data_IF_442895314193
#
_entry.id   IF_442895314193
#
_cell.length_a   1.000
_cell.length_b   1.000
_cell.length_c   1.000
_cell.angle_alpha   90.00
_cell.angle_beta   90.00
_cell.angle_gamma   90.00
#
_symmetry.space_group_name_H-M   'P 1'
#
loop_
_entity.id
_entity.type
_entity.pdbx_description
1 polymer ?
#
# COMPACT_ATOMS: atom_id res chain seq x y z
N UNK A 1 -13.41 -5.78 -24.81
CA UNK A 1 -12.48 -4.63 -24.09
C UNK A 1 -11.58 -4.97 -24.59
N UNK A 2 -9.97 -4.25 -24.84
CA UNK A 2 -8.77 -4.30 -25.04
C UNK A 2 -8.02 -4.38 -23.37
N UNK A 3 -7.54 -5.52 -23.13
CA UNK A 3 -7.00 -6.05 -22.07
C UNK A 3 -5.97 -4.67 -21.70
N UNK A 4 -5.67 -4.84 -20.08
CA UNK A 4 -4.69 -4.35 -19.61
C UNK A 4 -3.67 -4.86 -19.11
N UNK A 5 -2.26 -4.07 -19.48
CA UNK A 5 -0.97 -5.42 -18.79
C UNK A 5 -0.32 -4.61 -17.98
N UNK A 6 0.28 -5.22 -16.95
CA UNK A 6 1.34 -4.33 -16.28
C UNK A 6 2.46 -5.32 -17.43
N UNK A 7 3.39 -3.61 -17.50
CA UNK A 7 4.83 -4.03 -17.75
C UNK A 7 5.77 -4.38 -17.11
N UNK A 8 6.28 -3.54 -15.87
CA UNK A 8 6.72 -3.94 -15.16
C UNK A 8 6.88 -2.84 -13.75
N UNK A 9 7.45 -2.90 -12.40
CA UNK A 9 7.52 -2.24 -11.29
C UNK A 9 8.66 -2.38 -10.48
N UNK A 10 8.59 -1.44 -9.30
CA UNK A 10 9.62 -0.96 -8.65
C UNK A 10 8.73 -0.43 -7.33
N UNK A 11 9.13 -0.77 -6.46
CA UNK A 11 9.13 0.20 -4.83
C UNK A 11 10.59 0.16 -3.75
N UNK A 12 10.35 1.38 -3.31
CA UNK A 12 11.57 1.44 -2.38
C UNK A 12 11.69 0.54 -1.03
N UNK A 13 12.41 0.27 -1.18
CA UNK A 13 12.40 -0.38 0.74
C UNK A 13 11.53 0.51 1.28
N UNK A 14 11.02 -0.04 2.46
CA UNK A 14 10.22 0.57 3.93
C UNK A 14 10.72 1.32 4.69
N UNK A 15 10.56 2.25 5.03
CA UNK A 15 11.08 2.64 6.24
C UNK A 15 10.38 2.78 7.71
N UNK A 16 10.89 3.05 8.98
CA UNK A 16 10.17 3.06 9.93
C UNK A 16 9.80 4.27 10.22
N UNK A 17 9.13 4.50 11.72
CA UNK A 17 8.61 6.16 11.53
C UNK A 17 9.91 6.66 12.35
N UNK A 18 10.36 8.01 11.96
CA UNK A 18 11.92 8.59 11.95
C UNK A 18 13.14 7.34 12.00
N UNK A 19 12.17 6.58 10.92
CA UNK A 19 14.34 6.13 10.77
C UNK A 19 14.36 6.57 8.92
N UNK A 20 15.21 5.54 8.44
CA UNK A 20 16.33 6.21 7.84
C UNK A 20 15.51 7.57 6.33
N UNK A 21 14.21 6.91 6.36
CA UNK A 21 13.48 7.62 4.99
C UNK A 21 13.13 8.99 5.70
N UNK A 22 12.93 9.23 7.07
CA UNK A 22 12.61 10.25 7.61
C UNK A 22 12.72 11.75 7.25
N UNK A 23 14.01 11.64 6.66
CA UNK A 23 14.57 13.27 5.85
C UNK A 23 14.05 13.12 4.41
N UNK A 24 13.40 12.44 3.81
CA UNK A 24 13.09 12.02 2.65
C UNK A 24 11.47 12.19 1.98
N UNK A 25 11.45 13.41 1.05
CA UNK A 25 10.13 13.61 1.20
C UNK A 25 9.55 12.62 -0.50
N UNK A 26 7.90 12.84 0.65
CA UNK A 26 7.67 11.74 -0.68
C UNK A 26 7.25 11.79 -2.43
N UNK A 27 7.67 13.38 -2.53
CA UNK A 27 8.11 13.39 -3.76
C UNK A 27 8.92 12.67 -4.23
N UNK A 28 10.22 12.95 -3.67
CA UNK A 28 11.75 12.36 -4.17
C UNK A 28 11.46 10.71 -4.53
N UNK A 29 10.35 10.05 -3.30
CA UNK A 29 10.34 8.49 -2.91
C UNK A 29 9.64 8.37 -3.99
N UNK A 30 8.61 9.15 -4.09
CA UNK A 30 7.71 8.68 -5.69
C UNK A 30 8.57 8.96 -7.00
N UNK A 31 9.53 9.76 -7.01
CA UNK A 31 10.66 9.89 -8.22
C UNK A 31 11.35 9.04 -8.39
N UNK A 32 11.62 8.01 -7.00
CA UNK A 32 12.86 7.32 -7.50
C UNK A 32 12.44 5.73 -7.97
N UNK A 33 11.21 5.55 -7.08
CA UNK A 33 10.10 4.65 -7.73
C UNK A 33 9.71 4.66 -9.07
N UNK A 34 9.23 5.57 -9.73
CA UNK A 34 8.43 6.34 -10.88
C UNK A 34 9.82 5.74 -12.00
N UNK A 35 11.59 6.24 -11.92
CA UNK A 35 12.49 6.71 -12.61
C UNK A 35 12.54 4.52 -12.90
N UNK A 36 12.81 4.02 -11.70
CA UNK A 36 13.19 2.49 -11.91
C UNK A 36 11.71 1.42 -12.55
N UNK A 37 10.74 2.08 -12.10
CA UNK A 37 9.26 1.76 -13.04
C UNK A 37 9.82 1.55 -14.77
N UNK A 38 9.63 3.12 -14.91
CA UNK A 38 10.05 3.39 -16.23
C UNK A 38 11.35 1.87 -16.91
N UNK A 39 12.61 2.68 -16.14
CA UNK A 39 13.33 1.54 -16.76
C UNK A 39 13.50 0.61 -16.95
N UNK A 40 12.99 -0.74 -15.80
CA UNK A 40 12.75 -1.82 -16.55
C UNK A 40 11.73 -2.06 -16.93
N UNK A 41 10.29 -1.27 -17.14
CA UNK A 41 9.48 -1.69 -18.37
C UNK A 41 9.87 -1.50 -19.44
N UNK A 42 11.28 -0.91 -19.76
CA UNK A 42 11.62 -0.70 -20.93
C UNK A 42 10.75 0.74 -21.91
N UNK A 43 9.56 1.29 -21.14
CA UNK A 43 8.91 2.33 -21.58
C UNK A 43 9.87 4.12 -21.25
N UNK A 44 9.96 4.39 -22.27
CA UNK A 44 10.11 5.98 -21.95
C UNK A 44 9.28 7.17 -21.76
N UNK A 45 9.20 7.72 -20.92
CA UNK A 45 8.59 8.84 -20.62
C UNK A 45 7.84 9.91 -21.05
N UNK A 46 8.31 9.64 -22.33
CA UNK A 46 7.44 10.69 -23.27
C UNK A 46 6.30 9.42 -24.19
N UNK A 47 6.35 8.13 -23.76
CA UNK A 47 4.90 7.22 -24.43
C UNK A 47 3.97 7.09 -22.98
N UNK A 48 4.38 7.52 -22.00
CA UNK A 48 3.33 7.55 -20.97
C UNK A 48 2.61 8.80 -21.09
N UNK A 49 1.17 8.39 -21.03
CA UNK A 49 0.23 9.49 -21.86
C UNK A 49 -0.73 9.56 -20.30
N UNK A 50 -0.69 9.49 -19.44
CA UNK A 50 -1.04 9.62 -17.50
C UNK A 50 -0.65 8.82 -16.68
N UNK A 51 -0.55 9.33 -15.67
CA UNK A 51 0.19 9.42 -14.49
C UNK A 51 -1.02 9.55 -13.41
N UNK A 52 -0.94 8.38 -12.10
CA UNK A 52 -1.42 8.99 -11.30
C UNK A 52 -1.07 8.29 -9.65
N UNK A 53 -1.09 9.22 -8.86
CA UNK A 53 -0.06 8.45 -7.54
C UNK A 53 -1.17 8.14 -6.60
N UNK A 54 -1.40 7.83 -5.74
CA UNK A 54 -1.82 7.30 -4.29
C UNK A 54 -0.82 8.30 -3.07
N UNK A 55 -1.46 8.96 -2.42
CA UNK A 55 -0.80 10.27 -1.63
C UNK A 55 -1.99 10.58 -0.21
N UNK A 56 -1.67 10.54 1.20
CA UNK A 56 -2.83 10.64 1.57
C UNK A 56 -2.58 11.60 2.58
N UNK A 57 -1.06 12.19 3.20
CA UNK A 57 -0.74 13.51 4.15
C UNK A 57 -0.15 14.47 2.91
N UNK A 58 0.23 15.27 2.83
CA UNK A 58 0.70 16.50 2.29
C UNK A 58 1.62 16.49 3.75
N UNK A 59 3.13 16.24 3.14
CA UNK A 59 4.17 16.81 4.50
C UNK A 59 4.71 18.49 3.97
N UNK A 60 4.32 18.70 2.94
CA UNK A 60 4.83 20.40 2.40
C UNK A 60 4.04 20.57 1.36
N UNK A 61 3.80 21.95 0.86
CA UNK A 61 2.75 22.65 -0.01
C UNK A 61 3.37 21.86 -1.38
N UNK A 62 4.07 21.47 -1.80
CA UNK A 62 4.47 20.72 -2.87
C UNK A 62 4.08 19.73 -3.23
N UNK A 63 3.56 18.81 -2.20
CA UNK A 63 3.37 17.03 -2.10
C UNK A 63 1.60 17.32 -2.59
N UNK A 64 0.76 18.29 -2.68
CA UNK A 64 -0.35 18.71 -3.43
C UNK A 64 -0.41 18.54 -4.84
N UNK A 65 1.20 18.23 -5.42
CA UNK A 65 1.41 18.08 -6.73
C UNK A 65 2.46 17.08 -6.54
N UNK A 66 2.07 16.23 -6.10
CA UNK A 66 3.49 14.65 -5.93
C UNK A 66 3.60 14.12 -6.89
N UNK A 67 2.47 14.11 -7.88
CA UNK A 67 2.56 13.05 -9.02
C UNK A 67 2.94 13.22 -10.12
N UNK A 68 2.29 14.66 -10.51
CA UNK A 68 2.78 16.09 -11.53
C UNK A 68 4.89 15.96 -11.19
N UNK A 69 4.89 16.21 -10.29
CA UNK A 69 6.43 16.81 -9.29
C UNK A 69 7.26 15.26 -10.21
N UNK A 70 6.94 14.09 -9.38
CA UNK A 70 7.77 12.80 -9.97
C UNK A 70 7.63 12.63 -10.80
N UNK A 71 6.33 13.02 -11.87
CA UNK A 71 6.35 12.34 -12.85
C UNK A 71 7.70 13.03 -14.01
N UNK A 72 7.33 14.29 -13.83
CA UNK A 72 8.51 15.05 -14.66
C UNK A 72 9.85 15.02 -14.07
N UNK A 73 10.03 14.90 -12.78
CA UNK A 73 11.34 14.48 -12.33
C UNK A 73 11.94 13.41 -12.68
N UNK A 74 11.69 11.95 -13.03
CA UNK A 74 11.08 10.62 -13.24
C UNK A 74 11.73 10.88 -14.93
N UNK A 75 11.35 11.82 -15.62
CA UNK A 75 11.47 12.42 -17.20
C UNK A 75 10.96 11.75 -18.23
N UNK A 76 9.01 12.29 -17.12
CA UNK A 76 8.12 12.40 -18.16
C UNK A 76 7.82 13.75 -18.54
N UNK A 77 7.36 13.76 -19.99
CA UNK A 77 7.29 15.08 -20.37
C UNK A 77 6.62 16.02 -19.47
N UNK A 78 6.25 17.39 -20.00
CA UNK A 78 5.17 18.59 -19.10
C UNK A 78 3.81 18.48 -19.95
N UNK A 79 3.76 17.42 -21.27
CA UNK A 79 2.67 17.51 -21.69
C UNK A 79 1.61 16.46 -21.18
N UNK A 80 1.98 15.79 -20.00
CA UNK A 80 1.48 14.63 -19.56
C UNK A 80 0.81 14.40 -18.64
N UNK A 81 -0.36 14.64 -18.60
CA UNK A 81 -1.24 14.65 -17.57
C UNK A 81 -1.10 14.06 -16.31
N UNK A 82 -1.53 14.51 -14.77
CA UNK A 82 -1.12 13.78 -14.02
C UNK A 82 -1.86 14.09 -12.48
N UNK A 83 -2.43 13.22 -11.80
CA UNK A 83 -3.19 13.60 -10.61
C UNK A 83 -2.79 12.86 -9.24
N UNK A 84 -3.25 13.54 -8.04
CA UNK A 84 -2.93 13.00 -7.24
C UNK A 84 -4.37 11.98 -6.17
N UNK A 85 -4.46 10.94 -6.23
CA UNK A 85 -5.54 10.28 -5.29
C UNK A 85 -5.43 9.71 -3.89
N UNK A 86 -6.76 10.56 -3.38
CA UNK A 86 -6.82 10.42 -1.63
C UNK A 86 -7.66 9.41 -1.46
N UNK A 87 -7.61 8.01 -1.51
CA UNK A 87 -8.52 7.10 -0.34
C UNK A 87 -7.88 6.32 0.30
N UNK A 88 -7.18 6.86 1.63
CA UNK A 88 -6.67 6.59 2.63
C UNK A 88 -5.83 5.35 2.01
N UNK A 89 -5.65 4.23 2.97
CA UNK A 89 -4.59 2.88 3.00
C UNK A 89 -4.86 2.45 1.32
N UNK A 90 -6.39 2.74 0.62
CA UNK A 90 -6.32 1.93 -0.88
C UNK A 90 -6.19 3.28 -1.91
N UNK A 91 -5.29 4.22 -1.82
CA UNK A 91 -4.66 5.44 -2.64
C UNK A 91 -3.74 4.82 -3.43
N UNK A 92 -2.57 3.57 -3.06
CA UNK A 92 -1.82 3.07 -4.37
C UNK A 92 -2.88 2.01 -5.01
N UNK A 93 -3.33 1.46 -4.49
CA UNK A 93 -4.55 0.77 -5.31
C UNK A 93 -5.33 1.21 -6.02
N UNK A 94 -5.58 2.36 -5.38
CA UNK A 94 -6.74 3.22 -6.58
C UNK A 94 -6.00 3.97 -7.54
N UNK A 95 -5.02 4.13 -7.31
CA UNK A 95 -4.15 4.86 -8.28
C UNK A 95 -4.28 4.05 -9.62
N UNK A 96 -3.71 2.32 -9.73
CA UNK A 96 -3.44 1.22 -10.40
C UNK A 96 -5.27 1.13 -10.91
N UNK A 97 -6.30 1.46 -10.27
CA UNK A 97 -7.52 1.30 -10.61
C UNK A 97 -7.83 2.47 -11.86
N UNK A 98 -7.37 3.70 -11.51
CA UNK A 98 -7.22 4.88 -12.23
C UNK A 98 -6.79 4.99 -13.53
N UNK A 99 -5.47 4.47 -13.36
CA UNK A 99 -4.68 4.09 -14.65
C UNK A 99 -5.54 3.35 -15.55
N UNK A 100 -5.61 2.07 -15.04
CA UNK A 100 -6.50 1.30 -15.68
C UNK A 100 -7.87 1.58 -16.66
N UNK A 101 -8.84 2.40 -15.77
CA UNK A 101 -9.67 3.13 -16.36
C UNK A 101 -9.80 3.74 -17.51
N UNK A 102 -8.49 4.92 -17.33
CA UNK A 102 -8.03 5.91 -18.42
C UNK A 102 -7.46 4.94 -19.95
N UNK A 103 -6.84 3.82 -19.43
CA UNK A 103 -6.46 3.38 -20.78
C UNK A 103 -7.49 2.19 -21.29
N UNK A 104 -8.41 1.55 -20.29
CA UNK A 104 -9.70 1.01 -21.04
C UNK A 104 -10.65 2.26 -21.78
N UNK A 105 -10.49 3.21 -21.00
CA UNK A 105 -11.26 4.57 -22.34
C UNK A 105 -10.62 4.69 -23.39
N UNK A 106 -9.38 4.49 -23.42
CA UNK A 106 -8.30 5.00 -24.30
C UNK A 106 -7.78 5.85 -24.50
N UNK A 107 -7.91 7.04 -23.10
CA UNK A 107 -7.46 8.46 -23.01
C UNK A 107 -5.81 8.03 -23.28
N UNK A 108 -5.23 7.27 -22.90
CA UNK A 108 -3.83 7.08 -23.35
C UNK A 108 -3.19 5.60 -23.58
N UNK A 109 -2.37 5.24 -23.88
CA UNK A 109 -1.98 3.55 -24.21
C UNK A 109 -1.12 3.40 -23.69
N UNK A 110 -0.07 4.31 -22.71
CA UNK A 110 0.53 3.72 -21.43
C UNK A 110 0.59 4.61 -20.33
N UNK A 111 0.60 4.19 -19.18
CA UNK A 111 0.30 5.13 -17.82
C UNK A 111 1.12 4.51 -16.66
N UNK A 112 1.23 5.32 -15.85
CA UNK A 112 2.54 4.78 -14.42
C UNK A 112 1.18 5.17 -13.57
N UNK A 113 0.94 4.27 -12.34
CA UNK A 113 0.38 4.34 -11.55
C UNK A 113 1.38 3.98 -10.20
N UNK A 114 1.64 4.74 -8.86
CA UNK A 114 2.07 4.52 -7.71
C UNK A 114 1.45 5.10 -6.72
N UNK A 115 2.19 4.94 -5.54
CA UNK A 115 2.04 5.82 -4.55
C UNK A 115 3.21 6.32 -3.59
N UNK A 116 3.21 7.17 -3.20
CA UNK A 116 4.07 7.31 -2.16
C UNK A 116 3.72 8.33 -0.83
N UNK A 117 3.98 7.92 0.47
CA UNK A 117 4.19 8.49 1.65
C UNK A 117 5.15 8.40 2.64
N UNK A 118 5.15 9.69 3.39
CA UNK A 118 6.30 9.37 4.36
C UNK A 118 5.87 9.91 5.45
N UNK A 119 5.26 9.19 6.02
CA UNK A 119 4.34 9.36 7.44
C UNK A 119 5.19 9.78 8.58
N UNK A 120 6.50 9.76 8.62
CA UNK A 120 7.26 10.64 9.70
C UNK A 120 7.18 11.93 9.58
N UNK A 121 7.12 12.80 8.23
CA UNK A 121 7.27 13.92 8.18
C UNK A 121 5.53 14.94 7.85
N UNK A 122 4.36 13.85 8.59
CA UNK A 122 3.40 14.49 8.69
C UNK A 122 3.58 16.22 9.76
N UNK A 123 2.45 16.60 9.00
CA UNK A 123 2.36 18.15 9.75
C UNK A 123 1.68 18.38 11.03
N UNK A 124 1.82 19.44 11.89
CA UNK A 124 1.17 19.48 12.93
C UNK A 124 0.68 20.94 12.02
N UNK A 125 -1.01 20.92 11.70
CA UNK A 125 -1.60 22.35 11.65
C UNK A 125 -2.27 23.08 12.44
N UNK A 126 -2.63 24.49 12.02
CA UNK A 126 -2.59 25.25 13.36
C UNK A 126 -3.99 26.10 12.10
N UNK A 127 -5.60 25.74 12.75
CA UNK A 127 -6.40 25.96 11.80
C UNK A 127 -6.92 27.40 12.10
N UNK A 128 -6.82 27.90 13.55
CA UNK A 128 -7.30 29.13 13.46
C UNK A 128 -6.14 30.54 13.50
N UNK A 129 -5.21 29.72 12.80
CA UNK A 129 -3.77 31.03 13.03
C UNK A 129 -4.46 32.08 11.82
N UNK A 130 -4.75 31.24 10.43
CA UNK A 130 -5.25 32.13 9.24
C UNK A 130 -6.53 33.50 9.73
N UNK A 131 -6.94 33.23 10.17
CA UNK A 131 -7.65 34.41 10.90
C UNK A 131 -7.36 35.38 12.04
N UNK A 132 -5.91 34.71 12.47
CA UNK A 132 -5.24 35.45 14.33
C UNK A 132 -6.38 34.59 14.97
N UNK A 133 -5.90 34.04 16.08
CA UNK A 133 -6.39 33.49 17.61
C UNK A 133 -6.65 35.25 18.19
N UNK A 134 -7.39 35.52 18.48
CA UNK A 134 -7.74 36.99 19.14
C UNK A 134 -7.54 36.98 20.13
N UNK A 135 -8.06 35.20 21.08
CA UNK A 135 -7.89 35.11 22.49
C UNK A 135 -8.42 34.04 22.71
N UNK A 136 -7.54 33.21 23.62
CA UNK A 136 -7.54 31.96 24.18
C UNK A 136 -6.61 31.08 23.72
N UNK A 137 -6.68 29.89 24.13
CA UNK A 137 -4.98 28.97 23.78
C UNK A 137 -5.67 28.63 22.14
N UNK A 138 -4.35 28.40 21.24
CA UNK A 138 -4.05 27.80 19.91
C UNK A 138 -3.61 25.89 20.17
N UNK A 139 -4.26 25.04 19.58
CA UNK A 139 -4.08 24.08 19.26
C UNK A 139 -3.81 23.60 18.16
N UNK A 140 -2.66 22.68 18.09
CA UNK A 140 -1.87 22.33 17.07
C UNK A 140 -2.46 20.63 16.31
N UNK A 141 -2.53 20.75 15.64
CA UNK A 141 -3.53 19.11 15.18
C UNK A 141 -2.42 18.32 14.63
N UNK A 142 -2.10 17.26 14.97
CA UNK A 142 -1.52 16.33 14.54
C UNK A 142 -2.05 15.61 13.16
N UNK A 143 -1.33 16.03 11.81
CA UNK A 143 -2.23 15.14 10.56
C UNK A 143 -2.14 14.25 10.41
N UNK A 144 -1.24 13.26 11.41
CA UNK A 144 -1.01 11.60 10.70
C UNK A 144 -2.14 11.06 11.71
N UNK A 145 -2.19 11.49 12.83
CA UNK A 145 -3.47 11.29 13.90
C UNK A 145 -4.71 11.55 13.23
N UNK A 146 -4.60 12.20 12.54
CA UNK A 146 -5.75 12.93 11.82
C UNK A 146 -6.04 11.84 10.84
N UNK A 147 -5.20 11.45 9.89
CA UNK A 147 -5.58 10.41 9.20
C UNK A 147 -5.43 9.02 9.77
N UNK A 148 -5.31 8.41 10.76
CA UNK A 148 -5.56 7.69 11.47
C UNK A 148 -6.76 7.35 12.86
N UNK A 149 -7.79 8.90 12.48
CA UNK A 149 -8.67 8.43 13.74
C UNK A 149 -9.80 8.63 12.26
N UNK A 150 -11.01 7.78 13.10
CA UNK A 150 -12.51 7.44 12.40
C UNK A 150 -13.02 9.40 12.21
N UNK A 151 -13.62 9.68 11.34
CA UNK A 151 -14.52 10.84 11.00
C UNK A 151 -15.81 10.88 11.55
N UNK A 152 -16.35 10.04 11.90
CA UNK A 152 -17.67 9.30 12.07
C UNK A 152 -17.43 8.88 14.04
N UNK A 153 -16.20 9.28 14.20
CA UNK A 153 -16.52 9.09 15.66
C UNK A 153 -16.05 8.16 16.63
N UNK A 154 -15.59 7.41 15.91
CA UNK A 154 -15.24 5.92 16.63
C UNK A 154 -14.09 6.22 17.04
N UNK A 155 -13.03 6.93 16.82
CA UNK A 155 -11.36 7.37 17.37
C UNK A 155 -10.59 6.71 16.25
N UNK A 156 -9.49 6.36 17.19
CA UNK A 156 -8.52 5.88 16.56
C UNK A 156 -8.87 4.99 15.50
N UNK A 157 -8.22 4.04 14.76
CA UNK A 157 -8.46 2.95 13.39
C UNK A 157 -7.96 1.37 14.39
N UNK A 158 -7.25 1.73 15.22
CA UNK A 158 -7.24 0.73 16.56
C UNK A 158 -8.29 0.28 17.16
N UNK A 159 -9.12 1.10 17.60
CA UNK A 159 -10.58 0.92 17.67
C UNK A 159 -11.12 0.15 17.18
N UNK A 160 -11.09 0.64 16.14
CA UNK A 160 -12.05 -0.58 15.05
C UNK A 160 -11.33 -1.59 14.83
N UNK A 161 -10.16 -1.82 14.70
CA UNK A 161 -9.87 -3.41 15.00
C UNK A 161 -10.07 -3.86 16.39
N UNK A 162 -10.14 -3.57 17.06
CA UNK A 162 -10.73 -3.99 18.38
C UNK A 162 -12.33 -4.31 18.39
N UNK A 163 -12.98 -3.98 17.49
CA UNK A 163 -14.30 -3.49 17.45
C UNK A 163 -14.47 -4.94 16.54
N UNK A 164 -13.81 -5.18 15.32
CA UNK A 164 -13.90 -6.34 14.59
C UNK A 164 -13.44 -7.63 15.44
N UNK A 165 -12.40 -7.20 16.43
CA UNK A 165 -11.59 -8.24 17.59
C UNK A 165 -13.22 -8.65 18.02
N UNK A 166 -14.04 -8.24 19.12
CA UNK A 166 -15.31 -8.45 19.67
C UNK A 166 -16.43 -9.09 18.98
N UNK A 167 -16.62 -8.68 17.16
CA UNK A 167 -17.92 -8.69 16.31
C UNK A 167 -16.65 -10.28 15.49
N UNK A 168 -15.77 -10.89 15.69
CA UNK A 168 -15.86 -12.15 15.32
C UNK A 168 -14.91 -12.82 15.74
N UNK A 169 -14.97 -12.31 17.22
CA UNK A 169 -14.37 -13.58 18.23
C UNK A 169 -12.82 -13.69 17.85
N UNK A 170 -12.16 -12.68 17.40
CA UNK A 170 -10.75 -12.93 17.64
C UNK A 170 -9.75 -12.59 18.63
N UNK A 171 -9.20 -14.11 19.29
CA UNK A 171 -8.98 -13.49 20.26
C UNK A 171 -7.49 -12.91 20.35
N UNK A 172 -6.47 -12.20 21.74
CA UNK A 172 -5.03 -11.60 21.47
C UNK A 172 -4.16 -12.97 21.56
N UNK A 173 -4.44 -14.17 21.72
CA UNK A 173 -3.45 -15.08 21.43
C UNK A 173 -3.34 -15.36 19.96
N UNK A 174 -4.64 -15.53 18.56
CA UNK A 174 -4.78 -15.82 17.76
C UNK A 174 -4.00 -14.42 17.00
N UNK A 175 -4.61 -12.87 17.52
CA UNK A 175 -3.55 -12.04 16.70
C UNK A 175 -2.39 -11.80 16.86
N UNK A 176 -1.42 -12.20 18.16
CA UNK A 176 -0.48 -12.21 18.58
C UNK A 176 0.68 -13.60 18.01
N UNK A 177 -0.41 -14.74 17.50
CA UNK A 177 0.57 -15.96 16.47
C UNK A 177 0.23 -15.47 15.11
N UNK A 178 -0.68 -14.87 14.68
CA UNK A 178 -0.57 -14.05 13.26
C UNK A 178 0.87 -13.07 12.63
N UNK A 179 0.49 -12.41 13.58
CA UNK A 179 1.66 -10.87 13.74
C UNK A 179 3.44 -12.20 13.62
N UNK A 180 3.45 -13.05 14.57
CA UNK A 180 4.26 -13.63 14.34
C UNK A 180 4.78 -14.22 13.30
N UNK A 181 3.67 -15.06 12.83
CA UNK A 181 3.59 -15.41 11.35
C UNK A 181 4.39 -14.75 10.39
N UNK A 182 3.50 -13.43 10.29
CA UNK A 182 4.33 -12.61 9.45
C UNK A 182 5.50 -11.62 9.51
N UNK A 183 6.34 -11.96 10.79
CA UNK A 183 7.65 -11.65 10.81
C UNK A 183 8.43 -12.77 10.53
N UNK A 184 7.97 -13.75 10.73
CA UNK A 184 8.88 -15.05 10.24
C UNK A 184 9.03 -15.39 8.88
N UNK A 185 7.84 -14.77 8.24
CA UNK A 185 7.72 -15.27 6.70
C UNK A 185 8.60 -13.59 6.26
N UNK A 186 8.51 -12.92 6.70
CA UNK A 186 9.26 -11.29 5.92
C UNK A 186 10.59 -11.91 6.26
N UNK A 187 11.25 -12.35 7.54
CA UNK A 187 12.54 -12.70 8.08
C UNK A 187 13.01 -13.38 7.16
N UNK A 188 12.57 -14.80 6.81
CA UNK A 188 12.59 -15.51 5.48
C UNK A 188 13.04 -14.86 4.08
N UNK A 189 11.90 -13.86 3.49
CA UNK A 189 12.03 -13.60 2.10
C UNK A 189 13.24 -12.75 2.16
N UNK A 190 13.32 -12.10 3.32
CA UNK A 190 14.36 -10.78 3.66
C UNK A 190 15.73 -11.61 3.60
N UNK A 191 16.04 -13.14 3.68
CA UNK A 191 17.14 -13.61 3.94
C UNK A 191 17.84 -14.55 2.48
N UNK A 192 16.20 -14.94 1.72
CA UNK A 192 16.24 -15.44 0.66
C UNK A 192 16.48 -14.57 -0.47
N UNK A 193 16.91 -13.51 -0.20
CA UNK A 193 16.19 -11.84 -1.32
C UNK A 193 15.11 -11.90 -2.00
N UNK A 194 14.26 -12.66 -1.85
CA UNK A 194 12.68 -12.64 -2.32
C UNK A 194 12.31 -11.08 -2.87
N UNK A 195 13.25 -9.88 -2.07
CA UNK A 195 12.53 -8.25 -2.04
C UNK A 195 13.97 -7.88 -2.82
N UNK A 196 14.67 -8.37 -3.36
CA UNK A 196 15.84 -7.76 -3.62
C UNK A 196 15.63 -7.09 -5.03
N UNK A 197 15.12 -7.99 -5.95
CA UNK A 197 14.48 -7.92 -7.64
C UNK A 197 13.86 -6.50 -7.61
N UNK A 198 12.69 -6.62 -6.28
CA UNK A 198 11.57 -5.47 -6.58
C UNK A 198 11.98 -3.96 -5.81
N UNK A 199 12.68 -3.97 -5.21
CA UNK A 199 13.55 -2.82 -4.72
C UNK A 199 14.62 -2.11 -5.48
N UNK A 200 14.46 -0.92 -5.15
CA UNK A 200 14.98 0.20 -5.78
C UNK A 200 15.56 1.30 -4.73
N UNK A 201 16.93 1.48 -4.63
CA UNK A 201 18.00 2.09 -3.37
C UNK A 201 16.84 3.40 -3.29
N UNK A 202 17.02 4.16 -2.47
CA UNK A 202 16.98 5.30 -1.87
C UNK A 202 18.37 5.66 -1.05
N UNK A 203 18.83 7.03 -1.98
CA UNK A 203 20.12 7.52 -1.25
C UNK A 203 20.00 8.19 -0.02
N UNK A 204 20.04 7.96 1.17
CA UNK A 204 19.91 8.56 2.10
C UNK A 204 21.59 9.18 3.27
N UNK A 205 21.08 10.01 3.78
CA UNK A 205 22.03 10.79 4.49
C UNK A 205 22.60 10.20 5.65
N UNK A 206 23.65 9.78 6.02
CA UNK A 206 24.09 9.15 7.06
C UNK A 206 25.00 10.03 7.60
N UNK A 207 25.31 10.52 8.72
CA UNK A 207 26.00 11.66 8.81
C UNK A 207 26.51 12.18 7.82
N UNK A 208 28.00 12.43 7.23
CA UNK A 208 28.25 12.60 5.99
C UNK A 208 28.66 11.93 4.67
N UNK A 209 27.93 11.29 4.44
CA UNK A 209 27.95 10.66 3.80
C UNK A 209 26.35 10.27 3.10
N UNK A 210 26.64 9.68 1.53
CA UNK A 210 25.22 9.19 1.19
C UNK A 210 25.28 8.11 0.87
N UNK A 211 24.41 7.18 1.54
CA UNK A 211 24.15 5.26 1.42
C UNK A 211 23.02 5.03 0.94
N UNK A 212 22.80 4.01 0.54
CA UNK A 212 21.86 3.27 -0.18
C UNK A 212 21.07 2.35 0.89
N UNK A 213 19.56 3.12 0.68
CA UNK A 213 18.99 2.29 1.22
C UNK A 213 17.92 1.42 0.60
N UNK A 214 18.40 -0.41 1.09
CA UNK A 214 17.46 -0.94 0.07
C UNK A 214 16.90 -2.39 0.70
N UNK A 215 17.11 -2.24 1.93
CA UNK A 215 15.89 -2.87 3.23
C UNK A 215 15.34 -2.53 3.72
N UNK A 216 14.34 -3.25 3.79
CA UNK A 216 12.58 -3.08 4.82
C UNK A 216 13.46 -2.70 5.82
N UNK A 217 13.04 -1.80 6.48
CA UNK A 217 13.81 -1.93 8.13
C UNK A 217 13.07 -2.01 9.18
N UNK A 218 11.49 -2.19 8.85
CA UNK A 218 10.25 -2.20 9.79
C UNK A 218 10.20 -4.40 10.35
N UNK A 219 10.88 -5.25 9.38
CA UNK A 219 10.37 -6.15 10.57
C UNK A 219 11.90 -6.59 11.59
N UNK A 220 11.34 -7.49 12.79
CA UNK A 220 11.73 -7.32 14.12
C UNK A 220 11.98 -8.65 14.75
N UNK A 221 12.55 -8.96 14.57
CA UNK A 221 13.27 -10.28 15.34
C UNK A 221 11.90 -10.26 17.12
N UNK A 222 11.37 -10.91 16.72
CA UNK A 222 10.17 -11.51 18.53
C UNK A 222 10.07 -13.08 18.28
N UNK A 223 9.15 -12.78 19.92
CA UNK A 223 8.36 -14.54 20.01
C UNK A 223 7.35 -14.16 20.53
N UNK A 224 6.72 -15.54 20.55
CA UNK A 224 5.47 -15.10 21.32
C UNK A 224 5.23 -14.32 22.42
N UNK A 225 6.10 -14.92 23.34
CA UNK A 225 6.40 -14.63 24.88
C UNK A 225 6.40 -13.15 24.72
N UNK A 226 7.42 -12.26 24.23
CA UNK A 226 7.38 -10.80 24.12
C UNK A 226 6.23 -10.06 23.52
N UNK A 227 5.48 -10.74 22.79
CA UNK A 227 4.36 -10.30 21.83
C UNK A 227 3.43 -10.34 23.08
N UNK A 228 2.84 -11.37 23.32
CA UNK A 228 2.02 -11.85 25.01
C UNK A 228 2.21 -10.34 26.12
N UNK A 229 3.38 -10.37 26.38
CA UNK A 229 3.76 -9.21 27.19
C UNK A 229 3.60 -7.95 27.14
N UNK A 230 3.41 -7.63 25.44
CA UNK A 230 3.08 -6.00 25.47
C UNK A 230 1.20 -5.74 26.03
N UNK A 231 1.53 -4.55 26.18
CA UNK A 231 0.25 -3.91 26.79
C UNK A 231 -0.63 -3.44 25.63
N UNK A 232 -2.43 -3.69 25.84
CA UNK A 232 -3.30 -3.12 24.48
C UNK A 232 -3.02 -1.76 24.39
N UNK A 233 -3.39 -0.94 23.26
CA UNK A 233 -2.46 0.33 22.84
C UNK A 233 -3.71 1.53 23.18
N UNK A 234 -5.22 0.88 22.41
CA UNK A 234 -6.15 1.53 22.01
C UNK A 234 -7.29 1.34 23.06
N UNK A 235 -7.43 0.28 23.29
CA UNK A 235 -8.73 -0.21 25.14
C UNK A 235 -7.94 -0.74 25.86
N UNK A 236 -8.52 -0.29 27.44
CA UNK A 236 -7.47 -0.52 28.43
C UNK A 236 -7.79 -2.22 28.73
N UNK A 237 -8.34 -2.66 28.62
CA UNK A 237 -8.81 -4.71 28.40
C UNK A 237 -9.13 -4.70 26.96
N UNK A 238 -8.07 -4.08 25.78
CA UNK A 238 -7.97 -4.58 24.49
C UNK A 238 -7.45 -5.91 24.27
N UNK A 239 -6.92 -6.15 23.16
CA UNK A 239 -6.20 -7.13 22.14
C UNK A 239 -5.38 -6.68 21.23
N UNK A 240 -5.18 -5.43 20.49
CA UNK A 240 -4.73 -4.90 19.51
C UNK A 240 -3.60 -4.36 20.80
N UNK A 241 -2.22 -4.56 19.94
CA UNK A 241 -0.97 -4.24 20.74
C UNK A 241 0.20 -3.69 19.33
N UNK A 242 1.09 -2.74 19.97
CA UNK A 242 2.22 -2.71 19.03
C UNK A 242 2.57 -3.36 18.41
N UNK A 243 2.69 -4.77 18.51
CA UNK A 243 3.30 -5.77 17.82
C UNK A 243 2.89 -7.26 16.96
N UNK A 244 0.77 -6.64 17.21
CA UNK A 244 -0.12 -7.13 16.09
C UNK A 244 -0.49 -5.98 15.49
N UNK A 245 -0.63 -5.04 15.30
CA UNK A 245 -0.72 -4.17 14.10
C UNK A 245 0.37 -3.66 13.26
N UNK A 246 0.34 -2.88 12.41
CA UNK A 246 1.30 -2.36 11.17
C UNK A 246 1.69 -1.05 11.96
N UNK A 247 2.77 -0.88 11.33
CA UNK A 247 3.60 0.51 11.74
C UNK A 247 3.01 1.75 11.04
N UNK A 248 3.57 2.79 11.42
CA UNK A 248 3.72 3.74 10.80
C UNK A 248 5.06 4.22 9.83
N UNK A 249 5.35 4.06 8.44
CA UNK A 249 6.09 4.23 7.63
C UNK A 249 6.22 4.96 6.44
N UNK A 250 7.35 4.85 5.90
CA UNK A 250 7.72 5.39 4.91
C UNK A 250 8.38 5.24 3.40
N UNK A 251 7.52 5.01 2.12
CA UNK A 251 8.04 4.15 1.24
C UNK A 251 7.00 4.94 0.08
N UNK A 252 7.19 4.04 -0.93
CA UNK A 252 7.07 4.52 -2.31
C UNK A 252 6.92 3.06 -3.46
N UNK A 253 6.05 3.23 -4.30
CA UNK A 253 5.70 2.25 -5.22
C UNK A 253 5.42 2.72 -6.74
N UNK A 254 5.99 2.14 -7.70
CA UNK A 254 5.65 2.25 -8.89
C UNK A 254 4.92 1.79 -9.76
N UNK A 255 4.08 1.49 -10.77
CA UNK A 255 3.91 0.71 -12.10
C UNK A 255 3.46 1.02 -13.39
N UNK A 256 4.33 0.42 -14.15
CA UNK A 256 3.81 1.04 -15.78
C UNK A 256 3.03 -0.42 -16.43
N UNK A 257 1.97 0.55 -16.82
CA UNK A 257 0.73 -0.31 -17.15
C UNK A 257 0.52 0.20 -18.92
N UNK A 258 0.01 -0.97 -19.55
CA UNK A 258 -0.44 -0.43 -20.84
C UNK A 258 -1.70 -1.24 -21.73
N UNK A 259 -2.34 -0.78 -22.13
CA UNK A 259 -3.64 -1.32 -23.37
C UNK A 259 -2.36 -2.65 -23.79
N UNK A 260 -2.72 -3.97 -23.82
CA UNK A 260 -1.93 -5.24 -24.50
C UNK A 260 -1.49 -4.61 -26.08
N UNK A 261 -2.54 -4.37 -26.92
CA UNK A 261 -2.32 -3.92 -28.13
C UNK A 261 -0.94 -2.95 -28.34
N UNK A 262 -1.30 -2.26 -27.52
CA UNK A 262 -0.04 -0.50 -27.35
C UNK A 262 1.38 -1.42 -26.86
N UNK A 263 1.51 -1.88 -26.04
CA UNK A 263 2.45 -2.83 -25.54
C UNK A 263 2.67 -4.05 -26.81
N UNK A 264 2.42 -4.72 -27.56
CA UNK A 264 2.43 -5.03 -28.53
C UNK A 264 3.29 -4.84 -29.77
N UNK A 265 2.42 -3.40 -30.21
CA UNK A 265 2.85 -2.66 -31.05
C UNK A 265 4.41 -2.49 -30.66
N UNK A 266 4.27 -1.79 -29.44
CA UNK A 266 6.08 -1.46 -28.90
C UNK A 266 6.87 -2.32 -28.42
N UNK A 267 6.77 -3.76 -29.25
CA UNK A 267 7.80 -5.23 -28.95
C UNK A 267 7.58 -5.07 -27.67
N UNK A 268 7.45 -4.64 -26.44
CA UNK A 268 7.41 -4.93 -24.96
C UNK A 268 6.34 -5.99 -24.81
N UNK A 269 7.09 -6.73 -23.35
CA UNK A 269 6.82 -7.75 -22.92
C UNK A 269 6.17 -7.66 -21.85
N UNK A 270 4.67 -7.77 -22.18
CA UNK A 270 4.24 -7.96 -20.24
C UNK A 270 4.27 -9.12 -19.31
N UNK A 271 4.53 -8.41 -18.48
CA UNK A 271 4.53 -9.90 -16.86
C UNK A 271 3.38 -9.95 -16.45
N UNK A 272 2.12 -9.52 -16.69
CA UNK A 272 1.36 -9.54 -15.97
C UNK A 272 -0.10 -8.91 -16.66
N UNK A 273 -1.54 -9.28 -16.65
CA UNK A 273 -2.74 -9.05 -17.07
C UNK A 273 -3.82 -8.14 -15.73
N UNK A 274 -4.49 -7.21 -15.87
CA UNK A 274 -5.09 -7.15 -15.05
C UNK A 274 -6.87 -7.86 -15.58
N UNK A 275 -7.29 -8.86 -14.68
CA UNK A 275 -8.09 -9.44 -14.72
C UNK A 275 -9.31 -8.69 -14.19
N UNK A 276 -9.28 -7.89 -12.95
CA UNK A 276 -10.28 -6.67 -12.57
C UNK A 276 -10.34 -6.21 -12.02
N UNK A 277 -10.94 -5.30 -10.82
CA UNK A 277 -10.94 -4.66 -10.23
C UNK A 277 -12.53 -4.50 -9.06
N UNK A 278 -12.93 -4.59 -8.26
CA UNK A 278 -13.80 -3.71 -7.40
C UNK A 278 -13.38 -3.14 -5.90
N UNK A 279 -14.80 -2.60 -5.51
CA UNK A 279 -14.54 -1.71 -4.16
C UNK A 279 -15.72 -1.97 -3.09
N UNK A 280 -15.83 -1.78 -1.87
CA UNK A 280 -17.02 -2.03 -1.37
C UNK A 280 -17.01 -0.65 0.34
N UNK A 281 -18.12 -0.57 0.47
CA UNK A 281 -18.17 0.23 1.51
C UNK A 281 -18.81 -0.72 2.82
N UNK A 282 -18.13 -0.49 3.98
CA UNK A 282 -18.65 -0.92 5.35
C UNK A 282 -19.10 -0.16 6.06
N UNK A 283 -19.45 -0.57 7.44
CA UNK A 283 -19.88 0.41 8.77
C UNK A 283 -18.65 0.86 9.09
N UNK A 284 -17.98 2.19 9.26
CA UNK A 284 -16.98 2.56 9.60
C UNK A 284 -16.03 2.19 11.01
N UNK A 285 -17.27 1.85 11.92
CA UNK A 285 -16.94 1.42 12.76
C UNK A 285 -16.09 -0.12 13.00
N UNK A 286 -16.13 -0.81 12.32
CA UNK A 286 -15.63 -1.86 11.53
C UNK A 286 -14.61 -1.87 10.09
N UNK A 287 -14.11 -0.60 10.47
CA UNK A 287 -13.60 -1.00 8.90
C UNK A 287 -12.72 -1.99 8.37
N UNK A 288 -12.20 -2.53 8.83
CA UNK A 288 -11.50 -3.66 8.83
C UNK A 288 -11.57 -4.95 8.22
N UNK A 289 -13.30 -4.90 8.17
CA UNK A 289 -13.48 -6.05 7.08
C UNK A 289 -14.08 -5.66 5.46
N UNK A 290 -13.55 -4.17 5.27
CA UNK A 290 -14.06 -4.09 3.86
C UNK A 290 -13.48 -5.01 2.61
N UNK A 291 -12.10 -5.60 2.79
CA UNK A 291 -12.16 -6.47 2.08
C UNK A 291 -12.75 -7.41 1.59
N UNK A 292 -13.55 -8.34 2.13
CA UNK A 292 -14.20 -8.84 2.53
C UNK A 292 -15.77 -8.66 1.17
N UNK A 293 -16.67 -7.71 1.35
CA UNK A 293 -17.36 -7.42 0.28
C UNK A 293 -16.92 -6.62 -0.85
N UNK A 294 -15.99 -6.40 -1.10
CA UNK A 294 -15.22 -6.22 -1.74
C UNK A 294 -14.34 -6.92 -3.11
N UNK A 295 -13.48 -8.19 -2.27
CA UNK A 295 -13.24 -9.29 -3.25
C UNK A 295 -14.97 -10.39 -3.46
N UNK A 296 -15.56 -10.38 -2.69
CA UNK A 296 -17.13 -10.50 -3.22
C UNK A 296 -17.61 -10.02 -4.39
N UNK A 297 -17.59 -8.91 -4.83
CA UNK A 297 -17.89 -7.94 -5.69
C UNK A 297 -16.60 -8.35 -6.85
N UNK A 298 -15.58 -8.58 -6.85
CA UNK A 298 -14.27 -8.85 -7.26
C UNK A 298 -14.59 -10.26 -8.37
N UNK A 299 -14.99 -10.95 -7.71
CA UNK A 299 -15.38 -12.08 -7.71
C UNK A 299 -16.58 -12.89 -8.38
N UNK A 300 -17.55 -12.01 -8.19
CA UNK A 300 -18.48 -12.12 -9.09
C UNK A 300 -18.61 -11.09 -10.42
N UNK A 301 -17.88 -10.13 -10.39
CA UNK A 301 -17.75 -9.47 -11.56
C UNK A 301 -16.76 -10.18 -12.67
N UNK A 302 -15.89 -11.11 -12.23
CA UNK A 302 -14.84 -11.57 -13.11
C UNK A 302 -15.33 -13.33 -13.13
N UNK A 303 -16.07 -13.37 -12.44
CA UNK A 303 -16.55 -14.90 -12.40
C UNK A 303 -15.27 -16.11 -11.65
N UNK A 304 -14.20 -15.33 -11.17
CA UNK A 304 -13.40 -16.21 -10.80
C UNK A 304 -13.83 -16.67 -9.51
N UNK A 305 -13.25 -17.54 -8.43
CA UNK A 305 -13.43 -18.21 -7.14
C UNK A 305 -12.06 -18.04 -6.23
N UNK A 306 -12.54 -17.67 -4.95
CA UNK A 306 -11.21 -17.55 -4.34
C UNK A 306 -10.14 -18.52 -4.00
N UNK A 307 -10.47 -19.54 -5.21
CA UNK A 307 -9.55 -20.90 -5.06
C UNK A 307 -8.50 -20.76 -5.72
N UNK A 308 -9.22 -19.75 -7.43
CA UNK A 308 -8.06 -19.48 -8.44
C UNK A 308 -7.02 -18.80 -8.06
N UNK A 309 -6.77 -18.35 -6.75
CA UNK A 309 -5.71 -17.20 -6.87
C UNK A 309 -4.65 -18.26 -5.87
N UNK A 310 -3.37 -18.02 -6.90
CA UNK A 310 -1.83 -18.55 -5.96
C UNK A 310 -1.42 -17.97 -4.66
N UNK A 311 -1.27 -16.48 -4.90
CA UNK A 311 -0.85 -15.59 -4.31
C UNK A 311 -2.05 -14.73 -4.01
N UNK A 312 -2.17 -14.36 -2.72
CA UNK A 312 -2.98 -13.30 -2.30
C UNK A 312 -2.14 -12.49 -1.69
N UNK A 313 -1.96 -11.22 -1.05
CA UNK A 313 -1.68 -10.13 -0.96
C UNK A 313 -2.66 -8.84 -0.10
N UNK A 314 -3.51 -9.55 1.02
CA UNK A 314 -3.97 -9.30 1.79
C UNK A 314 -3.55 -8.36 3.14
N UNK A 315 -3.76 -6.58 2.84
CA UNK A 315 -2.80 -5.96 3.72
C UNK A 315 -3.14 -5.78 5.08
N UNK A 316 -1.84 -6.04 6.21
CA UNK A 316 -2.48 -6.71 7.46
C UNK A 316 -2.33 -5.36 8.10
N UNK A 317 -3.49 -4.12 8.51
CA UNK A 317 -3.21 -2.57 9.27
C UNK A 317 -3.43 -3.72 10.71
N UNK A 318 -4.18 -4.63 10.98
CA UNK A 318 -4.17 -5.02 12.57
C UNK A 318 -3.90 -6.56 12.16
N UNK A 319 -4.06 -7.61 13.13
CA UNK A 319 -3.91 -8.93 12.92
C UNK A 319 -5.45 -9.22 13.78
N UNK A 320 -6.17 -8.36 14.01
CA UNK A 320 -7.71 -8.74 14.28
C UNK A 320 -8.56 -8.79 13.05
N UNK A 321 -8.14 -7.50 12.21
CA UNK A 321 -8.29 -7.42 10.83
C UNK A 321 -8.32 -8.49 9.80
N UNK A 322 -6.94 -8.60 9.99
CA UNK A 322 -6.49 -9.80 8.67
C UNK A 322 -7.44 -10.96 9.02
N UNK A 323 -6.95 -11.57 10.18
CA UNK A 323 -8.15 -12.47 10.62
C UNK A 323 -9.36 -12.80 10.06
N UNK A 324 -10.12 -11.75 10.52
CA UNK A 324 -12.07 -11.34 10.30
C UNK A 324 -11.64 -11.70 8.72
N UNK A 325 -10.90 -10.91 8.18
CA UNK A 325 -11.28 -10.66 6.47
C UNK A 325 -10.82 -12.56 6.06
N UNK A 326 -9.11 -13.09 6.64
CA UNK A 326 -9.15 -14.57 6.12
C UNK A 326 -10.57 -15.54 6.76
N UNK A 327 -10.83 -15.45 7.31
CA UNK A 327 -12.01 -15.92 7.90
C UNK A 327 -13.22 -15.57 7.17
N UNK A 328 -13.65 -14.66 6.89
CA UNK A 328 -14.79 -13.96 6.15
C UNK A 328 -14.88 -14.42 4.77
N UNK A 329 -13.75 -14.55 4.17
CA UNK A 329 -13.13 -14.88 2.40
C UNK A 329 -12.94 -16.77 2.85
N UNK A 330 -12.75 -17.45 3.62
CA UNK A 330 -12.39 -18.54 3.61
C UNK A 330 -11.16 -18.52 2.80
N UNK A 331 -9.85 -18.06 3.23
CA UNK A 331 -8.58 -17.63 2.89
C UNK A 331 -7.80 -18.78 2.92
N UNK A 332 -7.05 -19.86 2.34
CA UNK A 332 -5.82 -20.37 2.45
C UNK A 332 -4.88 -19.64 2.94
N UNK A 333 -4.17 -20.03 4.41
CA UNK A 333 -3.67 -19.35 4.95
C UNK A 333 -2.11 -19.50 4.69
N UNK A 334 -1.82 -20.49 3.58
CA UNK A 334 -0.77 -20.71 2.75
C UNK A 334 -0.29 -19.74 1.76
N UNK A 335 -1.24 -19.16 0.96
CA UNK A 335 -1.62 -18.53 0.05
C UNK A 335 -1.61 -16.99 0.77
N UNK A 336 -2.15 -17.18 1.35
CA UNK A 336 -1.68 -14.96 2.13
C UNK A 336 -0.37 -14.79 2.55
N UNK A 337 -0.16 -13.54 1.97
CA UNK A 337 1.20 -12.89 2.34
C UNK A 337 1.97 -13.49 2.62
N UNK A 338 2.44 -14.39 1.93
CA UNK A 338 3.48 -15.62 2.04
C UNK A 338 5.61 -15.08 2.32
N UNK A 339 5.27 -13.47 1.81
CA UNK A 339 6.15 -13.28 1.95
C UNK A 339 6.33 -12.11 3.50
N UNK A 340 5.13 -12.56 4.53
CA UNK A 340 4.84 -11.69 5.25
C UNK A 340 4.14 -10.36 4.92
N UNK A 341 2.84 -9.86 5.66
CA UNK A 341 2.50 -8.38 5.26
C UNK A 341 2.83 -7.07 6.42
N UNK A 342 2.15 -6.26 6.34
CA UNK A 342 2.22 -4.94 6.90
C UNK A 342 2.78 -5.25 8.78
N UNK A 343 2.35 -5.98 9.01
CA UNK A 343 2.73 -6.20 10.44
C UNK A 343 4.18 -6.02 10.88
N UNK A 344 4.55 -6.87 9.76
CA UNK A 344 6.13 -7.00 9.70
C UNK A 344 6.68 -6.23 9.02
N UNK A 345 6.42 -5.78 7.73
CA UNK A 345 7.17 -4.57 6.85
C UNK A 345 6.60 -3.88 6.39
N UNK A 346 5.78 -3.10 7.26
CA UNK A 346 4.75 -1.40 7.49
C UNK A 346 3.86 -1.38 6.55
N UNK A 347 3.04 -0.35 6.52
CA UNK A 347 2.45 0.36 6.08
C UNK A 347 2.26 2.07 5.76
N UNK A 348 2.92 2.40 4.83
CA UNK A 348 3.18 3.77 4.25
C UNK A 348 1.65 4.14 3.29
N UNK A 349 0.98 4.47 4.11
CA UNK A 349 -0.91 4.42 3.63
C UNK A 349 -1.33 5.26 2.19
N UNK A 350 -0.44 5.98 1.70
CA UNK A 350 -0.56 6.27 0.22
C UNK A 350 0.02 5.26 -0.50
N UNK A 351 0.87 4.28 -0.58
CA UNK A 351 1.89 3.13 -1.56
C UNK A 351 1.41 2.50 -1.40
N UNK A 352 0.60 1.40 0.00
CA UNK A 352 0.85 0.08 0.46
C UNK A 352 -0.30 -0.81 -0.95
N UNK A 353 -0.89 -0.24 -1.29
CA UNK A 353 -1.60 -0.61 -2.63
C UNK A 353 -0.84 -0.64 -3.35
N UNK A 354 0.00 -0.14 -4.06
CA UNK A 354 0.74 -0.19 -5.19
C UNK A 354 2.39 -1.03 -4.58
N UNK A 355 2.62 -1.26 -3.32
CA UNK A 355 3.91 -2.13 -3.07
C UNK A 355 3.16 -3.54 -2.90
N UNK A 356 2.12 -4.01 -2.52
CA UNK A 356 1.04 -5.11 -2.60
C UNK A 356 1.40 -5.57 -3.90
N UNK A 357 0.82 -4.70 -4.73
CA UNK A 357 0.94 -5.27 -6.20
C UNK A 357 2.15 -5.35 -6.76
N UNK A 358 3.32 -5.44 -6.35
CA UNK A 358 4.46 -5.39 -6.97
C UNK A 358 4.91 -6.87 -6.12
N UNK A 359 4.62 -6.90 -5.00
CA UNK A 359 4.69 -7.93 -4.04
C UNK A 359 3.78 -9.23 -4.72
N UNK A 360 3.02 -9.24 -4.81
CA UNK A 360 2.24 -10.06 -5.89
C UNK A 360 2.80 -10.50 -7.28
N UNK A 361 2.96 -9.43 -8.11
CA UNK A 361 3.45 -9.49 -9.26
C UNK A 361 4.47 -10.50 -9.17
N UNK A 362 6.43 -10.11 -8.55
CA UNK A 362 7.27 -10.67 -8.25
C UNK A 362 7.20 -12.36 -7.31
N UNK A 363 6.49 -12.74 -6.64
CA UNK A 363 5.84 -13.27 -6.06
C UNK A 363 5.12 -14.57 -7.17
N UNK A 364 4.28 -14.49 -7.41
CA UNK A 364 3.70 -15.07 -8.61
C UNK A 364 5.30 -15.86 -9.73
N UNK A 365 5.76 -14.61 -10.44
CA UNK A 365 6.58 -15.19 -11.18
C UNK A 365 7.84 -16.15 -10.79
N UNK A 366 8.24 -16.08 -8.83
CA UNK A 366 8.93 -16.87 -8.39
C UNK A 366 8.31 -17.94 -8.15
N UNK A 367 7.22 -18.22 -8.05
CA UNK A 367 6.25 -19.46 -8.25
C UNK A 367 5.88 -20.44 -9.53
N UNK A 368 6.12 -19.76 -10.27
CA UNK A 368 6.09 -20.23 -11.48
C UNK A 368 4.84 -19.41 -12.84
N UNK A 369 4.15 -18.85 -11.80
CA UNK A 369 2.92 -17.92 -12.50
C UNK A 369 1.87 -18.12 -11.99
N UNK A 370 0.87 -17.87 -12.53
CA UNK A 370 -0.71 -17.76 -11.71
C UNK A 370 -1.70 -16.53 -11.83
N UNK A 371 -2.30 -16.63 -10.75
CA UNK A 371 -3.38 -15.96 -10.44
C UNK A 371 -3.24 -15.37 -8.76
N UNK A 372 -3.05 -13.93 -8.94
CA UNK A 372 -2.36 -12.79 -7.69
C UNK A 372 -3.87 -12.08 -7.08
N UNK A 373 -3.94 -12.48 -6.09
CA UNK A 373 -5.23 -11.04 -5.58
C UNK A 373 -4.79 -9.92 -4.48
N UNK A 374 -4.83 -9.21 -4.78
CA UNK A 374 -4.74 -8.02 -3.88
C UNK A 374 -5.54 -7.09 -3.52
N UNK A 375 -5.83 -7.27 -1.91
CA UNK A 375 -7.04 -6.43 -1.34
C UNK A 375 -6.64 -6.10 0.01
N UNK A 376 -7.23 -4.72 0.42
CA UNK A 376 -6.94 -3.73 1.40
C UNK A 376 -8.40 -3.21 1.92
N UNK A 377 -8.12 -3.13 3.48
CA UNK A 377 -9.73 -2.26 4.28
C UNK A 377 -8.61 -0.85 3.93
N UNK A 378 -9.45 0.01 3.90
CA UNK A 378 -9.37 1.14 4.21
C UNK A 378 -10.30 2.03 4.95
N UNK A 379 -9.91 3.09 5.98
CA UNK A 379 -10.33 4.17 6.99
C UNK A 379 -11.64 4.75 6.40
N UNK A 380 -12.50 4.93 7.60
CA UNK A 380 -13.87 5.29 7.35
C UNK A 380 -14.43 4.20 6.42
N UNK A 381 -14.09 2.85 6.55
CA UNK A 381 -15.05 1.73 6.00
C UNK A 381 -15.58 1.63 4.92
N UNK A 382 -14.20 1.11 3.85
CA UNK A 382 -13.98 0.55 2.62
C UNK A 382 -13.22 -0.27 2.51
N UNK A 383 -13.41 -1.11 1.61
CA UNK A 383 -12.67 -1.92 0.68
C UNK A 383 -12.64 -1.86 -0.74
N UNK A 384 -10.94 -2.44 -0.99
CA UNK A 384 -10.94 -2.31 -2.42
C UNK A 384 -10.08 -3.84 -3.32
N UNK A 385 -9.97 -4.00 -4.07
CA UNK A 385 -9.60 -5.43 -4.73
C UNK A 385 -9.23 -5.39 -6.14
N UNK A 386 -8.32 -5.96 -6.69
CA UNK A 386 -7.58 -5.96 -7.90
C UNK A 386 -7.16 -7.89 -7.80
N UNK A 387 -7.51 -8.05 -9.26
CA UNK A 387 -7.10 -9.28 -10.01
C UNK A 387 -5.84 -9.42 -10.71
N UNK A 388 -5.02 -10.39 -10.38
CA UNK A 388 -4.19 -9.99 -11.66
C UNK A 388 -4.22 -11.48 -12.17
N UNK A 389 -2.76 -11.91 -13.09
CA UNK A 389 -2.73 -12.68 -13.68
C UNK A 389 -1.49 -12.62 -14.41
N UNK A 390 -0.33 -13.33 -14.53
CA UNK A 390 1.25 -13.37 -14.95
C UNK A 390 0.91 -13.83 -16.72
N UNK A 391 1.81 -13.51 -17.56
CA UNK A 391 1.75 -13.96 -18.87
C UNK A 391 2.66 -14.45 -19.30
#
# INVERSE_FOLDING_TARGET
MTDIVILDGARTAIGTFGGSLAGTTPIELGTVAAKAALERSGVEGAQIGHVVFGHVINTEPRDMYLSRVAAMQAGIPDTTPAMNVNRLCGSGAQAIVSVVQSLMLGDADFGLAGGAECMSRSPYIIQDQRWGAKMGDIRTLDMMLGALNCPFGTGHMGVTAENVAAEHDITRAAQDEFAMTSQTRAAAAIADGRFASQITPVMVKQKRDMVPFDTDEHPKATTLDALGGLRPVFQKDGSVTAGNASGINDGAAAIVMARADAAAKAGLKPRARVLGYAHAGVRPEVMGIGPVPAVENLLAKTGLSITDFDVIESNEAFAAQALAVNKGLGLDSARVNPNGGAIALGHPVGATGAIITIKTLYELERIGGGKGLITMCIGGGQGIAIAIETL
#
